data_IF_631032332270
#
_entry.id   IF_631032332270
#
_cell.length_a   1.000
_cell.length_b   1.000
_cell.length_c   1.000
_cell.angle_alpha   90.00
_cell.angle_beta   90.00
_cell.angle_gamma   90.00
#
_symmetry.space_group_name_H-M   'P 1'
#
loop_
_entity.id
_entity.type
_entity.pdbx_description
1 polymer ?
#
# COMPACT_ATOMS: atom_id res chain seq x y z
N UNK A 1 -22.04 -16.36 -0.72
CA UNK A 1 -21.67 -14.83 -0.11
C UNK A 1 -20.73 -13.94 -0.94
N UNK A 2 -21.15 -12.76 -1.14
CA UNK A 2 -20.56 -12.05 -1.79
C UNK A 2 -19.83 -10.81 -0.01
N UNK A 3 -18.17 -10.90 -0.27
CA UNK A 3 -18.00 -10.31 0.68
C UNK A 3 -16.98 -9.33 0.14
N UNK A 4 -16.93 -7.77 0.64
CA UNK A 4 -16.38 -6.69 0.28
C UNK A 4 -14.77 -6.60 0.83
N UNK A 5 -14.54 -7.72 0.57
CA UNK A 5 -12.67 -8.00 0.82
C UNK A 5 -11.86 -7.42 0.01
N UNK A 6 -10.71 -7.08 -0.41
CA UNK A 6 -9.53 -7.20 -1.59
C UNK A 6 -9.88 -8.22 -2.08
N UNK A 7 -9.92 -8.11 -3.38
CA UNK A 7 -9.58 -9.45 -4.06
C UNK A 7 -8.45 -9.62 -4.46
N UNK A 8 -8.13 -11.06 -3.76
CA UNK A 8 -6.73 -11.68 -3.56
C UNK A 8 -6.57 -12.59 -5.16
N UNK A 9 -5.85 -12.51 -5.56
CA UNK A 9 -5.47 -12.84 -7.52
C UNK A 9 -4.23 -14.00 -6.80
N UNK A 10 -4.62 -15.42 -7.15
CA UNK A 10 -3.48 -16.56 -7.15
C UNK A 10 -2.97 -16.58 -8.92
N UNK A 11 -1.35 -16.44 -9.04
CA UNK A 11 -1.05 -16.76 -10.34
C UNK A 11 -0.92 -18.74 -10.54
N UNK A 12 -2.07 -18.93 -11.19
CA UNK A 12 -1.98 -20.40 -11.69
C UNK A 12 -1.70 -21.28 -10.24
N UNK A 13 -2.77 -21.16 -9.17
CA UNK A 13 -2.71 -21.87 -8.07
C UNK A 13 -1.99 -21.36 -6.81
N UNK A 14 -0.95 -20.49 -7.22
CA UNK A 14 0.17 -20.08 -6.50
C UNK A 14 -0.06 -19.21 -5.65
N UNK A 15 0.00 -18.80 -4.43
CA UNK A 15 -0.26 -18.17 -3.74
C UNK A 15 0.58 -16.18 -3.98
N UNK A 16 0.21 -15.50 -3.46
CA UNK A 16 0.89 -14.19 -3.33
C UNK A 16 2.06 -14.11 -2.76
N UNK A 17 2.57 -14.95 -1.63
CA UNK A 17 3.44 -15.44 -0.91
C UNK A 17 4.83 -15.68 -1.23
N UNK A 18 4.52 -16.23 -2.94
CA UNK A 18 5.90 -16.68 -3.77
C UNK A 18 5.91 -15.37 -4.19
N UNK A 19 6.02 -14.80 -4.45
CA UNK A 19 6.12 -13.45 -5.54
C UNK A 19 6.91 -12.51 -4.70
N UNK A 20 7.81 -11.93 -5.11
CA UNK A 20 9.06 -11.14 -4.78
C UNK A 20 8.55 -10.09 -5.07
N UNK A 21 8.95 -8.93 -4.02
CA UNK A 21 8.79 -7.75 -4.04
C UNK A 21 9.75 -7.04 -3.97
N UNK A 22 10.39 -5.85 -4.90
CA UNK A 22 11.33 -5.07 -4.39
C UNK A 22 10.71 -3.65 -4.76
N UNK A 23 11.83 -2.91 -4.06
CA UNK A 23 11.04 -1.18 -3.91
C UNK A 23 13.04 -0.87 -4.24
N UNK A 24 13.37 -0.21 -5.37
CA UNK A 24 14.87 -0.18 -5.77
C UNK A 24 15.74 -1.62 -5.82
N UNK A 25 15.22 -2.55 -6.37
CA UNK A 25 15.80 -3.34 -6.38
C UNK A 25 16.52 -4.18 -5.11
N UNK A 26 16.05 -3.66 -3.65
CA UNK A 26 16.03 -4.26 -2.43
C UNK A 26 14.84 -4.69 -2.05
N UNK A 27 15.03 -6.33 -1.76
CA UNK A 27 13.90 -7.06 -1.41
C UNK A 27 13.62 -6.91 -0.21
N UNK A 28 11.66 -7.24 0.03
CA UNK A 28 10.31 -6.10 0.69
C UNK A 28 9.69 -7.33 1.25
N UNK A 29 10.35 -8.51 1.10
CA UNK A 29 9.22 -9.35 1.78
C UNK A 29 9.62 -9.66 3.00
N UNK A 30 8.61 -10.10 3.41
CA UNK A 30 8.72 -10.24 5.34
C UNK A 30 9.15 -11.43 5.65
N UNK A 31 10.19 -11.76 6.02
CA UNK A 31 11.00 -13.06 6.61
C UNK A 31 9.97 -13.93 7.04
N UNK A 32 9.44 -13.88 7.86
CA UNK A 32 8.38 -15.21 8.38
C UNK A 32 6.81 -15.70 7.33
N UNK A 33 6.51 -14.66 6.51
CA UNK A 33 5.41 -14.57 6.05
C UNK A 33 5.41 -14.72 4.79
N UNK A 34 6.70 -14.67 4.29
CA UNK A 34 7.19 -14.56 2.62
C UNK A 34 6.77 -13.72 1.90
N UNK A 35 5.23 -13.50 2.31
CA UNK A 35 5.05 -12.57 1.08
C UNK A 35 4.86 -10.87 1.68
N UNK A 36 4.68 -9.88 0.44
CA UNK A 36 4.79 -8.12 1.07
C UNK A 36 3.64 -7.79 1.30
N UNK A 37 3.23 -7.12 2.11
CA UNK A 37 2.34 -6.26 2.31
C UNK A 37 1.80 -4.56 1.73
N UNK A 38 1.32 -4.80 1.20
CA UNK A 38 1.11 -3.31 0.41
C UNK A 38 0.25 -2.64 1.11
N UNK A 39 -0.37 -2.76 1.89
CA UNK A 39 -0.75 -2.12 3.31
C UNK A 39 0.12 -0.80 3.94
N UNK A 40 2.09 -1.61 3.66
CA UNK A 40 3.01 -0.67 3.97
C UNK A 40 2.93 0.92 3.35
N UNK A 41 2.15 0.84 1.93
CA UNK A 41 2.49 1.86 1.24
C UNK A 41 1.49 2.81 0.98
N UNK A 42 0.28 2.73 2.12
CA UNK A 42 -0.56 3.40 2.00
C UNK A 42 -1.89 3.39 1.24
N UNK A 43 -1.38 2.78 0.33
CA UNK A 43 -2.39 3.13 -0.87
C UNK A 43 -1.70 4.19 -1.61
N UNK A 44 -0.31 4.74 -1.46
CA UNK A 44 0.01 5.28 -2.84
C UNK A 44 0.84 4.93 -3.88
N UNK A 45 0.62 3.64 -4.48
CA UNK A 45 0.76 2.76 -5.25
C UNK A 45 0.76 3.48 -6.47
N UNK A 46 -0.47 4.19 -7.09
CA UNK A 46 -1.13 4.98 -7.85
C UNK A 46 0.28 5.97 -8.23
N UNK A 47 0.23 6.38 -7.13
CA UNK A 47 1.39 7.84 -7.59
C UNK A 47 2.54 7.79 -7.13
N UNK A 48 3.10 7.84 -5.73
CA UNK A 48 4.34 7.87 -5.51
C UNK A 48 5.42 6.38 -5.34
N UNK A 49 4.45 5.38 -6.02
CA UNK A 49 4.54 3.99 -6.44
C UNK A 49 4.59 3.43 -7.61
N UNK A 50 4.66 4.05 -8.78
CA UNK A 50 3.47 4.10 -9.82
C UNK A 50 4.62 3.25 -10.55
N UNK A 51 5.72 3.35 -10.67
CA UNK A 51 6.56 3.20 -11.85
C UNK A 51 6.87 1.77 -11.29
N UNK A 52 6.83 0.75 -12.09
CA UNK A 52 6.74 -0.68 -11.28
C UNK A 52 7.42 -1.78 -13.02
N UNK A 53 8.10 -2.39 -12.66
CA UNK A 53 8.56 -3.75 -13.39
C UNK A 53 7.88 -4.73 -12.59
N UNK A 54 7.15 -5.86 -13.42
CA UNK A 54 6.52 -6.72 -13.20
C UNK A 54 6.88 -7.90 -14.18
N UNK A 55 6.99 -9.15 -13.65
CA UNK A 55 7.51 -10.27 -14.19
C UNK A 55 6.40 -11.13 -13.29
N UNK A 56 6.20 -11.98 -14.54
CA UNK A 56 4.84 -13.31 -14.07
C UNK A 56 5.28 -14.65 -14.28
N UNK A 57 5.15 -15.37 -13.11
CA UNK A 57 6.10 -16.38 -13.23
C UNK A 57 7.11 -16.72 -13.36
N UNK A 58 7.70 -17.49 -13.36
CA UNK A 58 9.60 -17.73 -13.58
C UNK A 58 10.24 -17.34 -14.74
N UNK A 59 9.71 -15.98 -14.58
CA UNK A 59 10.28 -14.99 -15.57
C UNK A 59 11.46 -14.64 -15.04
N UNK A 60 12.64 -14.12 -16.07
CA UNK A 60 13.84 -13.53 -15.62
C UNK A 60 13.86 -12.22 -15.21
N UNK A 61 14.35 -11.88 -13.99
CA UNK A 61 14.34 -10.76 -13.13
C UNK A 61 15.43 -9.66 -13.50
N UNK A 62 15.57 -8.49 -13.39
CA UNK A 62 16.60 -7.84 -13.64
C UNK A 62 16.91 -7.30 -12.02
N UNK A 63 16.04 -8.05 -11.44
CA UNK A 63 16.08 -6.84 -9.92
C UNK A 63 16.86 -8.19 -8.57
N UNK A 64 16.47 -9.57 -9.10
CA UNK A 64 16.57 -10.35 -7.81
C UNK A 64 16.32 -11.54 -8.75
N UNK A 65 16.39 -12.60 -8.29
CA UNK A 65 16.07 -14.32 -8.28
C UNK A 65 14.82 -14.51 -9.12
N UNK A 66 14.09 -13.41 -8.35
CA UNK A 66 12.58 -14.17 -9.57
C UNK A 66 11.98 -15.17 -8.08
N UNK A 67 10.72 -14.66 -7.83
CA UNK A 67 9.76 -15.62 -7.24
C UNK A 67 9.01 -16.99 -8.02
N UNK A 68 8.51 -17.67 -7.46
CA UNK A 68 7.55 -18.77 -8.40
C UNK A 68 6.33 -18.49 -8.69
N UNK A 69 5.75 -17.24 -8.02
CA UNK A 69 4.71 -16.30 -8.55
C UNK A 69 4.94 -15.01 -9.67
N UNK A 70 6.31 -15.11 -9.66
CA UNK A 70 6.79 -13.78 -10.43
C UNK A 70 7.79 -13.01 -9.36
N UNK A 71 7.99 -11.82 -9.89
CA UNK A 71 8.44 -10.59 -9.27
C UNK A 71 8.34 -9.55 -9.35
N UNK A 72 8.02 -8.74 -8.53
CA UNK A 72 7.78 -6.91 -8.67
C UNK A 72 9.04 -5.73 -8.42
N UNK A 73 9.19 -4.95 -8.78
CA UNK A 73 10.28 -4.15 -8.45
C UNK A 73 9.67 -2.72 -8.97
N UNK A 74 9.13 -1.86 -7.48
CA UNK A 74 9.07 -0.49 -7.80
C UNK A 74 10.12 0.48 -7.81
N UNK A 75 9.91 1.63 -8.51
CA UNK A 75 10.81 2.25 -8.68
C UNK A 75 10.94 3.52 -8.28
N UNK A 76 11.40 4.07 -6.76
CA UNK A 76 11.11 5.55 -6.16
C UNK A 76 11.99 6.27 -6.63
N UNK A 77 13.02 6.41 -7.74
CA UNK A 77 14.10 7.30 -7.93
C UNK A 77 12.67 8.74 -8.89
N UNK A 78 13.56 9.50 -8.06
CA UNK A 78 13.06 10.62 -8.24
C UNK A 78 12.84 11.85 -9.92
N UNK A 79 13.96 11.52 -10.17
CA UNK A 79 14.02 11.90 -11.99
C UNK A 79 13.10 11.05 -13.03
N UNK A 80 12.36 10.13 -12.32
CA UNK A 80 11.75 9.23 -13.32
C UNK A 80 10.01 9.76 -13.06
N UNK A 81 9.70 10.78 -11.95
CA UNK A 81 8.47 11.26 -11.87
C UNK A 81 8.20 12.70 -12.65
N UNK A 82 7.15 13.09 -13.62
CA UNK A 82 6.46 14.11 -14.08
C UNK A 82 6.62 15.27 -13.39
N UNK A 83 7.33 16.26 -13.53
CA UNK A 83 6.74 17.28 -12.83
C UNK A 83 5.57 17.78 -12.59
N UNK A 84 5.58 18.02 -11.39
CA UNK A 84 3.55 18.73 -11.58
C UNK A 84 3.47 18.49 -10.10
N UNK A 85 2.10 18.90 -10.05
CA UNK A 85 0.89 18.56 -8.79
C UNK A 85 -0.19 17.56 -9.30
N UNK A 86 -0.65 16.67 -8.65
CA UNK A 86 -1.51 15.93 -8.71
C UNK A 86 -2.41 15.81 -7.55
N UNK A 87 -3.49 16.18 -7.65
CA UNK A 87 -4.58 15.71 -6.61
C UNK A 87 -5.73 14.80 -6.93
N UNK A 88 -5.88 14.22 -5.96
CA UNK A 88 -7.26 13.33 -6.18
C UNK A 88 -8.60 12.98 -5.27
N UNK A 89 -9.56 12.68 -5.50
CA UNK A 89 -10.52 13.16 -4.24
C UNK A 89 -11.54 11.88 -4.53
N UNK A 90 -11.93 10.94 -4.08
CA UNK A 90 -12.40 9.76 -4.26
C UNK A 90 -13.39 9.26 -3.29
N UNK A 91 -14.61 8.97 -3.38
CA UNK A 91 -15.83 7.94 -2.68
C UNK A 91 -16.00 6.82 -3.29
N UNK A 92 -15.84 5.72 -2.19
CA UNK A 92 -16.20 4.18 -2.45
C UNK A 92 -16.43 3.45 -1.33
N UNK A 93 -18.24 2.79 -1.53
CA UNK A 93 -18.51 2.27 -0.13
C UNK A 93 -17.53 0.28 -0.05
N UNK A 94 -16.42 1.11 0.24
CA UNK A 94 -15.51 -0.51 0.52
C UNK A 94 -14.76 -0.54 1.93
N UNK A 95 -13.57 -0.74 2.04
CA UNK A 95 -13.10 -1.23 3.70
C UNK A 95 -12.97 0.81 3.79
N UNK A 96 -13.20 1.89 3.02
CA UNK A 96 -13.01 2.81 3.72
C UNK A 96 -13.80 3.77 2.30
N UNK A 97 -14.65 4.61 2.77
CA UNK A 97 -15.60 5.49 2.11
C UNK A 97 -14.61 6.65 1.27
N UNK A 98 -14.14 7.74 1.89
CA UNK A 98 -13.31 8.81 1.51
C UNK A 98 -11.97 8.86 1.51
N UNK A 99 -11.48 9.01 0.31
CA UNK A 99 -9.60 8.81 0.13
C UNK A 99 -9.13 10.75 -0.70
N UNK A 100 -8.60 11.14 -0.01
CA UNK A 100 -7.98 11.93 -0.73
C UNK A 100 -6.51 12.10 -0.96
N UNK A 101 -5.63 12.24 -2.14
CA UNK A 101 -4.41 11.92 -2.65
C UNK A 101 -3.86 13.73 -2.63
N UNK A 102 -2.93 14.25 -2.29
CA UNK A 102 -1.68 14.93 -3.05
C UNK A 102 -0.73 14.41 -3.46
N UNK A 103 0.19 14.60 -4.61
CA UNK A 103 1.70 14.52 -5.05
C UNK A 103 2.02 15.28 -5.49
N UNK A 104 3.64 16.18 -4.99
CA UNK A 104 4.21 16.95 -5.91
C UNK A 104 5.19 16.43 -6.25
N UNK A 105 5.88 16.43 -7.71
CA UNK A 105 7.23 16.61 -8.31
C UNK A 105 7.84 17.70 -8.78
N UNK A 106 9.13 17.81 -8.59
CA UNK A 106 9.80 18.80 -8.51
C UNK A 106 10.65 19.02 -10.16
N UNK A 107 10.42 17.55 -10.30
CA UNK A 107 11.09 16.97 -11.91
C UNK A 107 12.74 17.47 -11.21
N UNK A 108 13.49 17.35 -12.40
CA UNK A 108 15.10 17.14 -12.14
C UNK A 108 14.99 18.68 -12.23
N UNK A 109 15.83 19.45 -11.47
CA UNK A 109 16.74 20.99 -11.10
C UNK A 109 17.58 20.92 -11.76
N UNK A 110 18.33 22.23 -12.51
CA UNK A 110 19.60 22.42 -13.05
C UNK A 110 20.61 21.76 -12.06
N UNK A 111 20.25 22.34 -10.86
CA UNK A 111 21.29 21.83 -9.87
C UNK A 111 21.53 20.41 -9.52
N UNK A 112 20.85 19.73 -10.64
CA UNK A 112 20.61 18.18 -10.11
C UNK A 112 19.86 17.49 -9.13
N UNK A 113 18.79 18.59 -8.68
CA UNK A 113 17.73 17.89 -7.12
C UNK A 113 16.95 17.49 -7.78
N UNK A 114 16.02 16.66 -7.37
CA UNK A 114 14.68 16.43 -7.80
C UNK A 114 14.05 15.61 -6.07
N UNK A 115 12.56 15.85 -6.41
CA UNK A 115 11.95 16.41 -4.94
C UNK A 115 10.49 15.90 -5.75
N UNK A 116 10.31 14.52 -5.36
CA UNK A 116 8.20 14.05 -4.87
C UNK A 116 7.82 13.84 -3.70
N UNK A 117 7.02 14.23 -3.42
CA UNK A 117 6.20 14.05 -1.87
C UNK A 117 4.79 13.58 -2.36
N UNK A 118 4.35 12.78 -1.20
CA UNK A 118 2.82 12.63 -1.87
C UNK A 118 2.55 12.23 -0.46
N UNK A 119 1.04 13.05 -0.01
CA UNK A 119 0.41 12.33 1.10
C UNK A 119 -1.16 12.23 0.34
N UNK A 120 -1.32 10.88 1.36
CA UNK A 120 -2.77 10.73 1.71
C UNK A 120 -3.69 10.33 2.64
N UNK A 121 -4.99 10.33 2.67
CA UNK A 121 -5.79 10.16 3.64
C UNK A 121 -6.46 9.57 3.51
N UNK A 122 -7.00 8.15 3.99
CA UNK A 122 -8.36 7.56 3.80
C UNK A 122 -9.13 6.88 5.35
N UNK A 123 -10.32 7.60 5.00
CA UNK A 123 -11.50 7.94 5.94
C UNK A 123 -12.67 6.71 5.68
N UNK A 124 -12.89 6.62 7.00
CA UNK A 124 -14.69 5.75 6.98
C UNK A 124 -15.09 5.43 8.28
N UNK A 125 -15.82 6.55 9.17
CA UNK A 125 -16.30 6.02 9.97
C UNK A 125 -17.63 4.97 10.77
N UNK A 126 -17.84 4.29 9.20
CA UNK A 126 -18.19 2.71 9.90
C UNK A 126 -18.21 2.05 8.28
N UNK A 127 -18.03 0.92 7.75
CA UNK A 127 -17.89 0.68 6.54
C UNK A 127 -19.35 -0.37 6.31
N UNK A 128 -19.12 -0.85 5.18
CA UNK A 128 -20.40 -1.16 4.54
C UNK A 128 -21.20 -2.93 5.53
N UNK A 129 -19.65 -3.09 6.64
CA UNK A 129 -20.35 -4.12 7.54
C UNK A 129 -19.99 -3.60 9.28
N UNK A 130 -21.24 -3.32 9.43
CA UNK A 130 -21.79 -2.08 10.95
C UNK A 130 -20.27 -2.59 11.69
N UNK A 131 -19.89 -1.62 12.50
CA UNK A 131 -18.93 -1.81 13.58
C UNK A 131 -17.74 -1.59 13.00
N UNK A 132 -17.36 -2.06 11.43
CA UNK A 132 -16.17 -1.68 10.81
C UNK A 132 -15.76 -0.02 11.13
N UNK A 133 -14.89 0.69 11.03
CA UNK A 133 -13.89 1.58 10.53
C UNK A 133 -12.89 1.60 9.95
N UNK A 134 -12.09 2.73 9.31
CA UNK A 134 -11.29 2.94 8.97
C UNK A 134 -10.59 4.30 9.07
N UNK A 135 -9.35 4.72 9.51
CA UNK A 135 -8.30 5.94 9.67
C UNK A 135 -6.78 5.12 9.20
N UNK A 136 -6.35 6.31 7.73
CA UNK A 136 -5.40 5.88 7.78
C UNK A 136 -5.05 7.00 7.01
N UNK A 137 -3.62 7.32 7.48
CA UNK A 137 -2.73 8.56 7.29
C UNK A 137 -1.75 7.91 5.90
N UNK A 138 -0.89 8.67 5.13
CA UNK A 138 0.32 8.41 4.67
C UNK A 138 1.15 9.12 4.00
N UNK A 139 2.11 9.04 3.88
CA UNK A 139 3.71 10.59 3.76
C UNK A 139 4.44 9.41 2.75
N UNK A 140 4.91 9.94 1.44
CA UNK A 140 5.61 9.73 0.77
C UNK A 140 6.82 10.39 0.23
N UNK A 141 8.29 10.56 0.74
CA UNK A 141 8.78 11.77 0.56
C UNK A 141 10.08 10.57 -0.28
N UNK A 142 10.88 11.67 -1.58
CA UNK A 142 11.50 11.07 -2.11
C UNK A 142 12.53 12.08 -2.64
N UNK A 143 13.58 11.92 -2.24
CA UNK A 143 15.04 13.33 -2.52
C UNK A 143 16.03 12.54 -3.39
N UNK A 144 15.96 13.10 -4.54
CA UNK A 144 17.19 12.67 -5.23
C UNK A 144 18.43 13.72 -5.56
N UNK A 145 19.26 13.58 -5.28
CA UNK A 145 21.05 13.93 -6.31
C UNK A 145 21.75 13.68 -7.14
N UNK A 146 21.18 14.13 -8.36
CA UNK A 146 22.39 13.77 -9.47
C UNK A 146 23.41 14.51 -9.53
N UNK A 147 24.85 13.61 -9.44
CA UNK A 147 25.81 13.85 -9.16
C UNK A 147 26.78 14.29 -11.12
N UNK A 148 26.17 13.39 -11.61
CA UNK A 148 26.65 13.56 -12.79
C UNK A 148 25.85 12.36 -13.72
N UNK A 149 25.74 11.93 -14.73
CA UNK A 149 25.90 11.22 -15.83
C UNK A 149 25.35 9.87 -15.02
N UNK A 150 25.85 9.60 -14.94
CA UNK A 150 26.60 8.05 -13.86
C UNK A 150 26.15 7.68 -12.67
N UNK A 151 26.26 8.81 -11.53
CA UNK A 151 26.09 8.67 -9.98
C UNK A 151 24.67 9.70 -10.02
N UNK A 152 23.74 8.98 -9.23
CA UNK A 152 22.82 9.83 -8.65
C UNK A 152 22.84 8.76 -6.97
N UNK A 153 22.30 9.64 -5.92
CA UNK A 153 21.98 9.16 -4.63
C UNK A 153 20.22 9.66 -3.99
N UNK A 154 19.53 8.47 -4.01
CA UNK A 154 18.11 8.73 -3.49
C UNK A 154 18.05 8.40 -2.12
N UNK A 155 17.31 9.31 -1.49
CA UNK A 155 16.69 8.89 -0.33
C UNK A 155 15.03 9.01 -0.08
N UNK A 156 14.69 7.54 0.06
CA UNK A 156 13.58 7.71 -0.31
C UNK A 156 12.72 7.46 1.85
N UNK A 157 11.74 8.32 1.74
CA UNK A 157 10.83 7.80 3.33
C UNK A 157 9.62 7.72 2.96
N UNK A 158 9.10 6.59 3.63
CA UNK A 158 7.42 6.53 3.18
C UNK A 158 6.74 5.73 5.05
N UNK A 159 5.99 6.38 5.59
CA UNK A 159 4.68 5.73 6.53
C UNK A 159 3.36 5.70 6.13
N UNK A 160 2.86 4.78 6.58
CA UNK A 160 1.39 5.03 6.76
C UNK A 160 0.88 4.29 7.73
N UNK A 161 0.56 5.18 8.66
CA UNK A 161 -0.22 5.03 10.08
C UNK A 161 -1.51 4.91 9.46
N UNK A 162 -1.95 2.94 10.18
CA UNK A 162 -3.56 2.86 10.22
C UNK A 162 -4.28 2.35 11.04
N UNK A 163 -5.20 2.88 11.28
CA UNK A 163 -6.08 2.41 12.55
C UNK A 163 -7.23 1.82 11.80
N UNK A 164 -7.84 0.09 12.24
CA UNK A 164 -8.81 0.20 11.52
C UNK A 164 -9.99 -0.84 12.16
N UNK A 165 -10.77 -1.02 12.08
CA UNK A 165 -11.91 -2.24 12.74
C UNK A 165 -12.23 -3.25 11.27
N UNK A 166 -12.24 -4.33 11.95
CA UNK A 166 -12.59 -5.82 10.91
C UNK A 166 -13.55 -5.97 11.13
N UNK A 167 -14.60 -6.87 10.33
CA UNK A 167 -15.63 -7.69 10.78
C UNK A 167 -15.35 -8.85 10.95
N UNK A 168 -15.77 -9.68 11.83
CA UNK A 168 -15.34 -11.19 11.76
C UNK A 168 -17.00 -11.99 11.04
N UNK A 169 -16.44 -12.88 10.32
CA UNK A 169 -17.68 -14.19 9.90
C UNK A 169 -17.90 -14.52 10.88
N UNK A 170 -18.99 -15.19 10.81
CA UNK A 170 -19.77 -16.07 11.67
C UNK A 170 -20.63 -17.50 11.30
N UNK A 171 -20.99 -18.52 12.03
CA UNK A 171 -21.66 -19.31 10.97
C UNK A 171 -23.01 -19.10 10.72
N UNK A 172 -23.55 -19.46 9.12
CA UNK A 172 -24.44 -19.30 8.83
C UNK A 172 -26.25 -19.40 9.53
N UNK A 173 -26.30 -20.25 10.91
CA UNK A 173 -27.07 -20.42 11.55
C UNK A 173 -27.43 -19.27 12.14
N UNK A 174 -26.19 -18.11 12.82
CA UNK A 174 -26.51 -16.81 13.09
C UNK A 174 -27.17 -15.64 12.39
N UNK A 175 -26.19 -15.90 11.17
CA UNK A 175 -26.95 -15.06 9.88
C UNK A 175 -28.35 -15.26 9.41
N UNK A 176 -28.91 -16.51 9.55
CA UNK A 176 -30.44 -17.14 9.40
C UNK A 176 -30.85 -16.19 10.59
N UNK A 177 -30.43 -16.71 12.11
CA UNK A 177 -31.09 -15.96 13.44
C UNK A 177 -31.31 -14.96 13.05
N UNK A 178 -30.57 -13.96 12.91
CA UNK A 178 -30.31 -12.51 13.00
C UNK A 178 -30.97 -12.16 12.15
N UNK A 179 -31.21 -12.44 10.69
CA UNK A 179 -31.83 -12.11 9.24
C UNK A 179 -30.79 -11.15 8.58
N UNK A 180 -29.40 -10.79 8.90
CA UNK A 180 -28.71 -10.34 8.36
C UNK A 180 -27.85 -10.96 8.03
N UNK A 181 -27.26 -10.95 6.45
CA UNK A 181 -26.15 -11.39 6.08
C UNK A 181 -24.61 -10.39 6.38
N UNK A 182 -24.94 -9.08 6.88
CA UNK A 182 -24.12 -8.20 7.34
C UNK A 182 -23.42 -8.00 8.45
N UNK A 183 -23.67 -8.74 9.42
CA UNK A 183 -23.74 -8.99 10.59
C UNK A 183 -22.59 -9.20 11.11
N UNK A 184 -21.92 -8.47 12.21
CA UNK A 184 -20.79 -8.85 12.51
C UNK A 184 -20.45 -9.02 14.21
N UNK A 185 -20.20 -10.24 15.00
CA UNK A 185 -20.27 -10.35 15.85
C UNK A 185 -19.30 -9.20 17.12
N UNK A 186 -18.26 -8.67 16.18
CA UNK A 186 -17.15 -7.78 17.05
C UNK A 186 -17.31 -6.63 17.49
N UNK A 187 -18.60 -5.82 17.15
CA UNK A 187 -18.69 -4.75 17.80
C UNK A 187 -20.37 -5.06 19.03
N UNK A 188 -20.66 -3.80 19.52
CA UNK A 188 -21.78 -3.63 20.55
C UNK A 188 -21.87 -2.26 20.96
N UNK A 189 -22.10 -1.79 21.40
CA UNK A 189 -22.72 -0.64 22.02
C UNK A 189 -21.96 -0.21 23.81
N UNK A 190 -21.24 0.33 23.84
CA UNK A 190 -20.45 0.70 25.51
C UNK A 190 -20.58 2.37 26.07
N UNK A 191 -21.55 2.38 26.61
CA UNK A 191 -21.70 3.99 26.75
C UNK A 191 -22.50 4.95 25.89
N UNK A 192 -22.86 4.47 24.96
CA UNK A 192 -23.77 5.58 23.97
C UNK A 192 -23.23 5.34 22.58
N UNK A 193 -22.01 4.54 22.92
CA UNK A 193 -20.57 4.42 21.67
C UNK A 193 -20.70 3.14 21.17
N UNK A 194 -20.67 2.88 20.34
CA UNK A 194 -19.94 1.63 18.98
C UNK A 194 -18.78 1.25 19.33
N UNK A 195 -18.30 0.54 19.27
CA UNK A 195 -16.81 -0.11 19.82
C UNK A 195 -17.03 -1.30 19.53
N UNK A 196 -15.53 -1.70 18.63
CA UNK A 196 -15.34 -3.08 18.44
C UNK A 196 -13.97 -3.67 18.84
N UNK A 197 -14.21 -4.62 19.49
CA UNK A 197 -13.13 -5.65 19.81
C UNK A 197 -11.98 -6.06 18.79
N UNK A 198 -12.28 -6.05 17.37
CA UNK A 198 -11.19 -6.58 16.18
C UNK A 198 -10.06 -5.51 15.68
N UNK A 199 -9.98 -4.23 16.45
CA UNK A 199 -9.13 -3.05 16.27
C UNK A 199 -7.90 -3.75 15.62
N UNK A 200 -7.24 -3.01 14.49
CA UNK A 200 -6.33 -3.36 14.63
C UNK A 200 -5.25 -1.91 14.13
N UNK A 201 -4.16 -1.96 14.50
CA UNK A 201 -3.26 -0.55 14.26
C UNK A 201 -1.85 -0.81 13.83
N UNK A 202 -1.44 -0.49 12.61
CA UNK A 202 0.13 -0.29 11.94
C UNK A 202 0.63 0.39 11.57
N UNK A 203 1.68 0.54 11.78
CA UNK A 203 2.42 2.10 11.39
C UNK A 203 3.68 0.73 11.08
N UNK A 204 4.33 1.10 9.54
CA UNK A 204 5.69 0.46 9.43
C UNK A 204 6.65 1.39 8.76
N UNK A 205 6.93 2.42 9.69
CA UNK A 205 7.86 3.90 8.81
C UNK A 205 9.20 3.25 7.98
N UNK A 206 9.29 3.85 6.69
CA UNK A 206 10.87 2.95 6.04
C UNK A 206 11.45 4.29 5.53
N UNK A 207 12.52 4.07 5.74
CA UNK A 207 13.88 4.97 5.24
C UNK A 207 14.78 4.32 4.07
N UNK A 208 15.49 4.75 2.97
CA UNK A 208 16.06 3.84 2.66
C UNK A 208 16.96 4.90 1.79
N UNK A 209 18.11 4.70 1.60
CA UNK A 209 19.04 5.06 0.57
C UNK A 209 19.58 4.65 -0.49
N UNK A 210 19.48 5.41 -1.69
CA UNK A 210 19.64 4.13 -3.05
C UNK A 210 20.62 4.98 -3.66
N UNK A 211 22.04 4.43 -3.89
CA UNK A 211 23.25 4.91 -4.97
C UNK A 211 22.74 4.03 -6.06
N UNK A 212 22.76 4.64 -7.18
CA UNK A 212 22.90 4.29 -8.56
C UNK A 212 23.84 4.75 -9.15
N UNK A 213 24.78 3.56 -9.42
CA UNK A 213 25.47 4.19 -10.56
C UNK A 213 25.42 3.45 -11.98
N UNK A 214 25.60 4.09 -12.93
CA UNK A 214 25.84 3.24 -14.42
C UNK A 214 26.90 3.42 -15.17
N UNK A 215 27.52 2.16 -15.43
CA UNK A 215 28.40 1.70 -16.13
C UNK A 215 28.44 2.23 -17.69
#
# INVERSE_FOLDING_TARGET
RYGYSPLYSNYRGVGSRYQETYINSLPMNDLIRGGFSFSQLGGMTSRAFRNNTSTIGLGASAYGFGGISGSQNFNTITDTYAPGFNGSLSYTNSNYNYRAMATYSSGLTDNGFALTISAIGRYSKEGVVPGTFYNSGGLFVSLEKVFDKKNSLTMTLWGAPTQYANGKATVQEVYDLVGDNLYNPTWGWQSGKKRSDNIREKFDPTAMLTWLHKG
#
